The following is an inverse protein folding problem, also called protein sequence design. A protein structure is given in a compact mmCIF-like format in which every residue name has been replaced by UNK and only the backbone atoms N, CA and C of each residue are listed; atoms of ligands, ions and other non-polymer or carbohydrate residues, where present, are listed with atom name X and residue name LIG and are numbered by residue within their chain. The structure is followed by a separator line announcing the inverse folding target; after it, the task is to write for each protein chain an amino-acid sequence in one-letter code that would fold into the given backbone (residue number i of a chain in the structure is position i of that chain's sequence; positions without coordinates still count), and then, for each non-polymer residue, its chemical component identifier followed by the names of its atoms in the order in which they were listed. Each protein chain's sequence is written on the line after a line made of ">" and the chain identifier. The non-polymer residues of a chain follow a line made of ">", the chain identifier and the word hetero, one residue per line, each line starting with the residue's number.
data_IF_816882717075
#
_entry.id   IF_816882717075
#
_cell.length_a   1.000
_cell.length_b   1.000
_cell.length_c   1.000
_cell.angle_alpha   90.00
_cell.angle_beta   90.00
_cell.angle_gamma   90.00
#
_symmetry.space_group_name_H-M   'P 1'
#
loop_
_entity.id
_entity.type
_entity.pdbx_description
1 polymer ?
#
# COMPACT_ATOMS: atom_id res chain seq x y z
N UNK A 1 -59.25 -43.88 -10.62
CA UNK A 1 -58.31 -42.97 -11.19
C UNK A 1 -58.76 -41.91 -11.12
N UNK A 2 -57.32 -41.23 -11.65
CA UNK A 2 -56.78 -39.44 -11.06
C UNK A 2 -56.94 -39.22 -9.53
N UNK A 3 -55.55 -38.43 -9.05
CA UNK A 3 -55.14 -37.30 -9.19
C UNK A 3 -53.78 -37.01 -9.25
N UNK A 4 -54.26 -36.22 -10.52
CA UNK A 4 -52.52 -35.42 -10.90
C UNK A 4 -52.00 -34.72 -9.82
N UNK A 5 -50.79 -34.60 -9.06
CA UNK A 5 -50.36 -33.99 -8.29
C UNK A 5 -49.18 -33.29 -9.11
N UNK A 6 -48.85 -31.85 -9.70
CA UNK A 6 -48.21 -31.14 -10.13
C UNK A 6 -47.77 -30.62 -9.06
N UNK A 7 -46.32 -30.80 -8.22
CA UNK A 7 -45.63 -29.84 -7.56
C UNK A 7 -44.13 -29.74 -7.75
N UNK A 8 -43.99 -28.97 -9.05
CA UNK A 8 -43.22 -27.26 -8.70
C UNK A 8 -41.63 -27.78 -8.80
N UNK A 9 -41.40 -27.57 -9.98
CA UNK A 9 -39.50 -26.82 -10.10
C UNK A 9 -39.07 -25.75 -8.87
N UNK A 10 -38.17 -27.06 -8.60
CA UNK A 10 -36.56 -26.04 -7.85
C UNK A 10 -35.73 -26.37 -8.78
N UNK A 11 -35.82 -25.50 -9.56
CA UNK A 11 -34.40 -25.47 -10.39
C UNK A 11 -34.02 -24.56 -9.31
N UNK A 12 -32.97 -25.26 -8.54
CA UNK A 12 -32.04 -24.65 -7.63
C UNK A 12 -30.72 -24.02 -8.82
N UNK A 13 -31.12 -22.67 -9.18
CA UNK A 13 -30.16 -21.81 -9.64
C UNK A 13 -29.33 -21.32 -8.49
N UNK A 14 -28.22 -22.55 -7.83
CA UNK A 14 -27.30 -22.01 -7.64
C UNK A 14 -26.45 -20.71 -8.26
N UNK A 15 -27.10 -19.90 -7.54
CA UNK A 15 -26.36 -18.61 -7.48
C UNK A 15 -24.76 -18.71 -7.53
N UNK A 16 -23.81 -19.75 -8.10
CA UNK A 16 -22.37 -19.12 -7.92
C UNK A 16 -22.28 -18.05 -8.27
N UNK A 17 -22.64 -16.74 -7.33
CA UNK A 17 -21.99 -15.67 -7.62
C UNK A 17 -20.82 -16.33 -6.76
N UNK A 18 -19.73 -16.50 -7.72
CA UNK A 18 -18.33 -16.53 -7.64
C UNK A 18 -17.79 -15.60 -6.88
N UNK A 19 -17.40 -15.39 -6.06
CA UNK A 19 -16.22 -13.99 -5.61
C UNK A 19 -15.76 -14.31 -6.33
N UNK A 20 -14.97 -14.20 -7.24
CA UNK A 20 -14.00 -14.07 -8.24
C UNK A 20 -12.78 -13.10 -7.53
N UNK A 21 -11.83 -14.34 -6.65
CA UNK A 21 -10.61 -13.65 -5.99
C UNK A 21 -10.03 -12.78 -7.18
N UNK A 22 -9.12 -11.44 -6.39
CA UNK A 22 -8.27 -10.86 -7.53
C UNK A 22 -7.52 -12.34 -7.84
N UNK A 23 -7.08 -12.15 -9.58
CA UNK A 23 -6.17 -12.67 -9.54
C UNK A 23 -4.50 -11.76 -10.36
N UNK A 24 -5.16 -10.52 -9.84
CA UNK A 24 -4.19 -9.12 -9.87
C UNK A 24 -3.73 -8.84 -8.43
N UNK A 25 -2.63 -8.19 -8.06
CA UNK A 25 -2.60 -7.19 -7.73
C UNK A 25 -3.35 -5.84 -7.58
N UNK A 26 -3.30 -5.32 -8.64
CA UNK A 26 -4.22 -4.22 -9.09
C UNK A 26 -5.40 -4.87 -8.84
N UNK A 27 -6.13 -5.81 -9.12
CA UNK A 27 -7.58 -5.81 -9.12
C UNK A 27 -7.91 -6.69 -7.38
N UNK A 28 -6.69 -6.68 -6.51
CA UNK A 28 -7.09 -7.13 -5.39
C UNK A 28 -7.34 -5.21 -4.39
N UNK A 29 -5.88 -4.17 -4.91
CA UNK A 29 -6.46 -3.30 -4.30
C UNK A 29 -7.46 -2.18 -4.77
N UNK A 30 -7.76 -2.21 -6.11
CA UNK A 30 -9.66 -1.92 -6.04
C UNK A 30 -10.38 -2.41 -5.45
N UNK A 31 -10.46 -3.57 -5.82
CA UNK A 31 -11.48 -4.37 -4.56
C UNK A 31 -11.74 -3.95 -3.18
N UNK A 32 -10.59 -3.50 -2.87
CA UNK A 32 -10.47 -3.36 -1.18
C UNK A 32 -11.00 -2.01 -1.05
N UNK A 33 -10.61 -1.30 -2.13
CA UNK A 33 -10.39 0.37 -1.93
C UNK A 33 -12.07 0.89 -2.37
N UNK A 34 -12.64 -0.11 -2.89
CA UNK A 34 -14.26 -0.01 -3.15
C UNK A 34 -14.75 -0.41 -2.10
N UNK A 35 -14.55 -1.17 -1.31
CA UNK A 35 -15.30 -1.47 0.33
C UNK A 35 -15.25 -0.91 1.04
N UNK A 36 -13.83 0.47 1.16
CA UNK A 36 -13.83 1.35 2.36
C UNK A 36 -15.04 1.93 2.20
N UNK A 37 -16.00 2.39 2.99
CA UNK A 37 -16.85 3.29 2.76
C UNK A 37 -16.71 4.43 2.88
N UNK A 38 -15.66 5.08 3.73
CA UNK A 38 -15.01 6.54 3.85
C UNK A 38 -13.80 7.00 3.04
N UNK A 39 -13.61 6.40 1.55
CA UNK A 39 -13.19 6.73 0.94
C UNK A 39 -13.98 7.42 -0.05
N UNK A 40 -14.32 8.64 -0.07
CA UNK A 40 -14.89 8.60 -1.40
C UNK A 40 -14.44 8.91 -3.22
N UNK A 41 -12.73 9.22 -3.19
CA UNK A 41 -11.45 8.42 -4.43
C UNK A 41 -10.42 8.40 -4.18
N UNK A 42 -9.81 7.85 -4.93
CA UNK A 42 -8.24 7.38 -5.01
C UNK A 42 -7.85 6.96 -6.43
N UNK A 43 -6.52 7.27 -6.46
CA UNK A 43 -5.64 7.52 -7.38
C UNK A 43 -4.24 6.77 -6.97
N UNK A 44 -4.48 5.18 -8.09
CA UNK A 44 -3.03 4.75 -8.06
C UNK A 44 -2.08 5.04 -8.66
N UNK A 45 -0.94 5.81 -7.59
CA UNK A 45 0.35 6.51 -8.40
C UNK A 45 1.06 5.31 -8.83
N UNK A 46 1.47 4.33 -8.59
CA UNK A 46 2.82 3.09 -8.90
C UNK A 46 2.16 1.65 -8.20
N UNK A 47 2.48 0.73 -8.95
CA UNK A 47 3.07 -0.34 -8.58
C UNK A 47 4.59 -0.70 -9.13
N UNK A 48 4.65 -1.68 -7.76
CA UNK A 48 5.86 -2.23 -7.82
C UNK A 48 5.75 -3.48 -7.50
N UNK A 49 5.45 -4.48 -8.56
CA UNK A 49 5.44 -6.04 -8.45
C UNK A 49 6.58 -6.51 -7.93
N UNK A 50 7.82 -6.21 -8.15
CA UNK A 50 8.99 -6.88 -7.21
C UNK A 50 8.56 -7.06 -5.69
N UNK A 51 8.16 -6.10 -5.37
CA UNK A 51 8.23 -5.67 -4.15
C UNK A 51 6.66 -5.88 -3.17
N UNK A 52 5.96 -6.76 -4.10
CA UNK A 52 4.40 -6.41 -4.12
C UNK A 52 3.89 -5.01 -2.96
N UNK A 53 4.16 -4.13 -3.98
CA UNK A 53 3.76 -2.85 -3.57
C UNK A 53 3.11 -2.46 -4.26
N UNK A 54 2.13 -1.42 -4.14
CA UNK A 54 1.35 -0.01 -4.91
C UNK A 54 1.17 0.85 -4.00
N UNK A 55 1.68 2.28 -4.57
CA UNK A 55 1.58 3.40 -3.62
C UNK A 55 0.79 4.36 -4.26
N UNK A 56 -0.12 4.63 -3.79
CA UNK A 56 -1.44 5.30 -3.77
C UNK A 56 -1.73 6.59 -3.27
N UNK A 57 -3.08 6.98 -3.25
CA UNK A 57 -3.52 8.45 -2.91
C UNK A 57 -4.81 8.08 -2.70
N UNK A 58 -5.62 8.99 -1.38
CA UNK A 58 -7.24 8.92 -1.43
C UNK A 58 -7.91 10.08 -0.68
N UNK A 59 -8.90 10.60 -1.44
CA UNK A 59 -9.70 11.48 -1.01
C UNK A 59 -11.42 11.06 0.15
N UNK A 60 -10.91 11.81 0.76
CA UNK A 60 -12.07 11.91 2.12
C UNK A 60 -12.76 12.98 1.92
N UNK A 61 -13.78 13.21 1.83
CA UNK A 61 -14.69 14.78 1.81
C UNK A 61 -14.49 14.86 3.04
N UNK A 62 -14.50 16.27 3.49
CA UNK A 62 -14.49 16.95 4.86
C UNK A 62 -13.09 16.06 5.55
N UNK A 63 -12.45 15.51 5.30
CA UNK A 63 -11.04 15.11 6.04
C UNK A 63 -9.66 16.19 5.25
N UNK A 64 -10.16 17.45 4.98
CA UNK A 64 -8.55 17.84 4.28
C UNK A 64 -7.17 17.33 4.87
N UNK A 65 -6.69 17.21 6.10
CA UNK A 65 -5.89 16.70 6.75
C UNK A 65 -4.98 15.40 6.43
N UNK A 66 -6.52 14.42 5.86
CA UNK A 66 -6.25 12.98 5.37
C UNK A 66 -5.91 12.95 3.57
N UNK A 67 -6.38 14.20 2.95
CA UNK A 67 -6.38 13.96 1.41
C UNK A 67 -5.35 14.24 0.88
N UNK A 68 -5.13 13.60 -0.55
CA UNK A 68 -3.81 13.01 -1.07
C UNK A 68 -2.76 12.96 -0.55
N UNK A 69 -2.99 12.50 0.46
CA UNK A 69 -2.01 11.69 1.40
C UNK A 69 -1.19 10.45 0.52
N UNK A 70 0.19 10.41 0.52
CA UNK A 70 0.99 9.09 -0.34
C UNK A 70 0.90 7.84 0.81
N UNK A 71 0.13 6.92 0.16
CA UNK A 71 0.19 5.71 1.08
C UNK A 71 0.90 4.95 0.11
N UNK A 72 1.66 3.85 0.87
CA UNK A 72 1.91 2.63 0.41
C UNK A 72 1.25 1.39 0.89
N UNK A 73 0.89 0.20 0.31
CA UNK A 73 0.20 -0.70 0.72
C UNK A 73 1.21 -1.97 0.13
N UNK A 74 1.03 -3.12 1.10
CA UNK A 74 1.97 -4.47 1.14
C UNK A 74 0.81 -5.27 0.54
N UNK A 75 0.91 -6.24 -0.10
CA UNK A 75 0.48 -7.26 -0.80
C UNK A 75 0.92 -8.58 -0.57
N UNK A 76 0.30 -9.77 0.10
CA UNK A 76 0.55 -10.61 0.24
C UNK A 76 -0.29 -11.49 -0.87
N UNK A 77 0.44 -12.62 -1.74
CA UNK A 77 0.10 -13.71 -2.20
C UNK A 77 0.20 -14.86 -1.82
N UNK A 78 -1.12 -15.57 -1.65
CA UNK A 78 -1.66 -16.88 -0.64
C UNK A 78 -2.43 -17.52 -1.81
N UNK A 79 -2.31 -18.95 -1.98
CA UNK A 79 -3.08 -19.72 -2.84
C UNK A 79 -3.06 -19.28 -4.69
N UNK A 80 -2.12 -18.50 -4.93
CA UNK A 80 -1.86 -17.78 -6.21
C UNK A 80 -3.15 -16.71 -6.34
N UNK A 81 -3.98 -16.00 -5.16
CA UNK A 81 -4.60 -14.87 -5.03
C UNK A 81 -4.38 -13.94 -3.88
N UNK A 82 -4.07 -12.47 -4.39
CA UNK A 82 -3.27 -11.44 -3.93
C UNK A 82 -4.35 -10.66 -2.78
N UNK A 83 -4.18 -10.62 -1.55
CA UNK A 83 -4.88 -9.74 -0.31
C UNK A 83 -3.65 -8.98 0.36
N UNK A 84 -4.51 -7.45 0.44
CA UNK A 84 -4.28 -6.34 1.00
C UNK A 84 -3.78 -6.95 2.34
N UNK A 85 -2.54 -6.61 2.97
CA UNK A 85 -2.12 -7.49 4.21
C UNK A 85 -1.58 -5.91 4.93
N UNK A 86 -1.20 -4.91 4.39
CA UNK A 86 -0.83 -3.78 5.67
C UNK A 86 -0.99 -2.21 4.72
N UNK A 87 -0.45 -1.06 5.41
CA UNK A 87 -0.74 0.10 4.92
C UNK A 87 0.10 0.55 5.34
N UNK A 88 1.26 1.84 5.01
CA UNK A 88 1.33 2.85 5.75
C UNK A 88 1.48 4.29 5.32
N UNK A 89 1.32 5.12 5.99
CA UNK A 89 1.21 6.52 5.17
C UNK A 89 2.84 6.89 5.44
N UNK A 90 3.05 7.73 4.72
CA UNK A 90 4.84 8.52 4.32
C UNK A 90 4.55 9.75 4.22
N UNK A 91 3.47 10.68 4.65
CA UNK A 91 3.86 12.25 3.95
C UNK A 91 5.07 12.70 5.51
N UNK A 92 5.45 12.12 6.32
CA UNK A 92 6.54 12.57 6.86
C UNK A 92 7.73 12.50 6.34
N UNK A 93 9.16 12.83 7.02
CA UNK A 93 10.07 12.79 6.86
C UNK A 93 10.95 10.97 6.89
N UNK A 94 9.96 10.57 7.68
CA UNK A 94 9.68 8.90 7.90
C UNK A 94 8.84 8.37 8.54
N UNK A 95 8.03 7.59 8.82
CA UNK A 95 7.43 6.49 9.19
C UNK A 95 7.64 5.18 8.86
N UNK A 96 6.85 4.34 9.86
CA UNK A 96 7.44 2.64 10.44
C UNK A 96 5.81 2.57 10.68
N UNK A 97 5.12 1.16 9.51
CA UNK A 97 4.23 0.36 10.05
C UNK A 97 4.85 -1.15 10.53
N UNK A 98 4.68 -1.21 11.44
CA UNK A 98 5.11 -2.00 12.65
C UNK A 98 3.93 -3.15 12.76
N UNK A 99 4.11 -4.24 12.40
CA UNK A 99 3.31 -5.29 12.57
C UNK A 99 3.90 -6.80 12.20
N UNK A 100 3.34 -7.55 11.74
CA UNK A 100 3.77 -9.34 11.24
C UNK A 100 4.91 -8.61 9.69
N UNK A 101 5.37 -9.41 9.70
CA UNK A 101 6.46 -9.02 9.17
C UNK A 101 6.77 -9.36 7.11
N UNK A 102 6.81 -8.16 6.01
CA UNK A 102 7.76 -7.10 6.29
C UNK A 102 7.26 -6.12 7.02
N UNK A 103 8.02 -5.05 8.12
CA UNK A 103 7.72 -3.78 8.45
C UNK A 103 7.76 -3.06 6.89
N UNK A 104 7.23 -1.90 7.17
CA UNK A 104 7.27 -1.56 6.14
C UNK A 104 7.98 0.48 6.87
N UNK A 105 9.21 0.43 6.10
CA UNK A 105 9.72 1.96 6.25
C UNK A 105 9.23 2.98 5.20
N UNK A 106 8.78 4.07 5.49
CA UNK A 106 8.70 5.08 4.35
C UNK A 106 8.50 6.58 4.67
N UNK A 107 8.60 7.53 3.78
CA UNK A 107 8.57 8.46 4.02
C UNK A 107 8.51 9.62 2.74
N UNK A 108 8.41 11.16 2.79
CA UNK A 108 8.76 11.65 1.92
C UNK A 108 10.16 12.42 1.94
N UNK A 109 10.63 12.88 0.54
CA UNK A 109 12.19 13.73 0.37
C UNK A 109 11.22 14.86 -0.74
N UNK A 110 11.02 16.13 -0.03
CA UNK A 110 10.72 17.53 -0.83
C UNK A 110 11.67 18.35 -0.78
N UNK A 111 12.98 18.51 -0.20
CA UNK A 111 14.42 18.42 0.13
C UNK A 111 14.92 18.62 -1.30
N UNK A 112 15.10 19.24 -2.33
CA UNK A 112 16.43 19.04 -3.65
C UNK A 112 17.30 18.44 -3.31
N UNK A 113 18.22 19.01 -2.19
CA UNK A 113 19.22 18.82 -1.35
C UNK A 113 19.34 16.91 -1.10
N UNK A 114 18.07 16.17 -0.61
CA UNK A 114 18.46 14.76 -0.60
C UNK A 114 18.52 14.07 -1.69
N UNK A 115 19.20 13.70 -1.84
CA UNK A 115 19.93 12.59 -2.89
C UNK A 115 19.27 10.84 -2.57
N UNK A 116 19.96 9.85 -1.53
CA UNK A 116 19.74 8.49 -1.09
C UNK A 116 19.45 8.29 -0.14
N UNK A 117 18.37 7.61 0.51
CA UNK A 117 17.56 7.23 1.84
C UNK A 117 18.11 6.00 1.57
N UNK A 118 18.72 5.66 2.99
CA UNK A 118 19.49 4.64 4.08
C UNK A 118 18.63 4.14 5.24
N UNK A 119 18.08 2.74 4.70
CA UNK A 119 17.48 2.03 5.97
C UNK A 119 18.47 1.25 6.98
N UNK A 120 19.01 0.97 7.74
CA UNK A 120 19.99 0.56 7.91
C UNK A 120 21.31 0.47 6.75
N UNK A 121 21.62 -0.37 6.84
CA UNK A 121 22.83 -1.07 5.98
C UNK A 121 22.25 -0.66 4.18
N UNK A 122 20.67 -0.61 3.80
CA UNK A 122 20.19 -0.73 2.91
C UNK A 122 19.91 0.35 2.07
N UNK A 123 20.38 0.61 0.88
CA UNK A 123 19.53 1.78 -0.16
C UNK A 123 17.74 1.27 -0.10
N UNK A 124 17.23 2.83 -0.11
CA UNK A 124 15.56 2.46 -0.22
C UNK A 124 15.36 2.37 -1.54
N UNK A 125 14.35 1.80 -1.72
CA UNK A 125 13.26 2.65 -2.57
C UNK A 125 13.41 3.55 -3.13
N UNK A 126 13.25 4.59 -3.98
CA UNK A 126 12.85 5.98 -4.27
C UNK A 126 12.15 5.72 -5.47
N UNK A 127 10.95 6.59 -5.05
CA UNK A 127 9.77 6.92 -6.54
C UNK A 127 9.30 8.43 -6.76
N UNK A 128 9.55 8.98 -8.21
CA UNK A 128 9.23 10.17 -8.48
C UNK A 128 7.93 10.26 -8.68
N UNK A 129 7.19 11.62 -7.79
CA UNK A 129 5.50 11.20 -7.87
C UNK A 129 5.40 12.53 -8.85
N UNK A 130 4.71 12.79 -9.94
CA UNK A 130 4.03 13.54 -10.85
C UNK A 130 3.67 14.65 -9.88
N UNK A 131 4.76 15.63 -10.63
CA UNK A 131 4.66 17.07 -9.99
C UNK A 131 5.78 17.66 -9.20
N UNK A 132 7.06 16.28 -9.48
CA UNK A 132 8.37 16.88 -9.42
C UNK A 132 9.40 17.29 -8.37
N UNK A 133 8.77 17.93 -7.48
CA UNK A 133 9.06 18.12 -6.18
C UNK A 133 9.60 17.02 -5.30
N UNK A 134 8.37 16.22 -4.81
CA UNK A 134 7.90 15.04 -4.17
C UNK A 134 8.54 13.88 -4.50
N UNK A 135 9.58 13.12 -3.83
CA UNK A 135 9.65 11.93 -3.98
C UNK A 135 9.20 10.92 -2.91
N UNK A 136 8.48 9.61 -3.36
CA UNK A 136 8.57 8.77 -1.62
C UNK A 136 9.48 7.91 -2.06
N UNK A 137 10.27 7.40 -0.74
CA UNK A 137 10.89 6.50 -0.55
C UNK A 137 10.42 5.25 0.55
N UNK A 138 10.97 4.30 0.36
CA UNK A 138 10.23 3.08 1.18
C UNK A 138 11.79 2.12 1.65
N UNK A 139 11.09 0.92 2.54
CA UNK A 139 12.03 -0.02 2.40
C UNK A 139 11.42 -1.27 3.16
N UNK A 140 11.28 -2.39 2.71
CA UNK A 140 10.61 -3.23 3.09
C UNK A 140 11.76 -4.16 4.12
N UNK A 141 11.56 -4.12 5.64
CA UNK A 141 12.55 -4.57 6.72
C UNK A 141 11.78 -5.83 7.66
N UNK A 142 12.76 -6.61 8.00
CA UNK A 142 12.82 -7.75 8.95
C UNK A 142 13.40 -7.33 10.48
N UNK A 143 13.21 -5.65 10.26
CA UNK A 143 13.89 -5.49 11.41
C UNK A 143 12.92 -4.10 11.93
N UNK A 144 12.55 -4.02 12.88
CA UNK A 144 11.57 -3.28 13.57
C UNK A 144 12.23 -1.81 14.35
N UNK A 145 13.42 -1.88 14.47
CA UNK A 145 14.44 -0.76 15.29
C UNK A 145 15.93 -0.52 14.16
N UNK A 146 15.07 0.17 12.60
CA UNK A 146 16.08 0.69 12.02
C UNK A 146 16.65 2.41 12.40
N UNK A 147 17.87 2.23 11.80
CA UNK A 147 18.56 3.59 11.07
C UNK A 147 17.86 3.88 10.31
N UNK A 148 17.72 5.33 9.98
CA UNK A 148 17.24 5.47 8.82
C UNK A 148 18.17 7.34 8.67
N UNK A 149 19.07 7.18 7.45
CA UNK A 149 19.65 8.47 6.80
C UNK A 149 19.29 8.75 5.53
N UNK A 150 19.42 10.03 5.37
CA UNK A 150 20.05 10.65 4.09
C UNK A 150 21.07 10.67 3.64
N UNK A 151 21.96 10.95 2.35
CA UNK A 151 22.89 11.47 2.25
C UNK A 151 21.97 12.45 1.33
N UNK A 152 23.05 13.40 1.55
CA UNK A 152 22.49 14.72 0.56
C UNK A 152 23.59 15.29 -0.58
N UNK A 153 23.05 15.92 -1.52
CA UNK A 153 23.99 15.77 -2.64
C UNK A 153 25.23 16.45 -2.53
N UNK A 154 25.81 17.14 -1.41
CA UNK A 154 26.93 17.49 -1.09
C UNK A 154 27.83 16.47 -0.92
N UNK A 155 27.18 15.39 -0.77
CA UNK A 155 27.79 13.92 0.29
C UNK A 155 27.79 13.77 1.67
N UNK A 156 26.97 15.30 2.88
CA UNK A 156 27.50 14.56 3.90
C UNK A 156 25.91 13.68 4.10
N UNK A 157 26.05 13.46 5.43
CA UNK A 157 24.74 12.04 6.22
C UNK A 157 24.11 13.19 6.86
N UNK A 158 22.72 13.13 6.81
CA UNK A 158 21.75 13.55 8.15
C UNK A 158 20.64 12.26 8.28
N UNK A 159 20.48 12.30 10.20
CA UNK A 159 19.42 11.27 10.15
C UNK A 159 18.33 12.03 10.33
N UNK A 160 17.40 10.94 9.84
CA UNK A 160 15.75 11.13 9.93
C UNK A 160 15.30 10.41 11.22
N UNK A 161 16.03 9.41 11.61
CA UNK A 161 15.99 8.74 12.78
C UNK A 161 16.88 7.72 13.10
N UNK A 162 17.45 7.76 14.38
CA UNK A 162 18.34 7.40 15.29
C UNK A 162 17.52 5.60 15.64
N UNK A 163 18.45 4.78 15.94
CA UNK A 163 18.53 3.51 16.67
C UNK A 163 18.13 4.08 18.51
N UNK A 164 17.00 3.26 18.94
CA UNK A 164 17.04 3.61 20.12
C UNK A 164 17.74 2.56 21.01
N UNK A 165 18.42 2.66 21.79
CA UNK A 165 19.62 1.69 22.55
C UNK A 165 19.06 0.97 24.11
#
# INVERSE_FOLDING_TARGET
>A
MKKIIYIVLSLSVLLLVGCNSPKTMEEAFHKEMKSLKDVDDYTLVKQIEKDNVILFTSYIEGDEENNEQLNIVHFNKVNNEWFWDKTASCNDKWSGKLGDKPYIWCGTLTEPRHDIVYVGDTKANVIEVEGGIERVWYHLSENDNEEIKVVLADGSEEWLKEVIK
#
